data_IF_679935045563
#
_entry.id   IF_679935045563
#
_cell.length_a   1.000
_cell.length_b   1.000
_cell.length_c   1.000
_cell.angle_alpha   90.00
_cell.angle_beta   90.00
_cell.angle_gamma   90.00
#
_symmetry.space_group_name_H-M   'P 1'
#
loop_
_entity.id
_entity.type
_entity.pdbx_description
1 polymer ?
#
# COMPACT_ATOMS: atom_id res chain seq x y z
N UNK A 1 -42.10 -49.62 25.01
CA UNK A 1 -41.64 -47.69 24.81
C UNK A 1 -40.37 -46.91 24.54
N UNK A 2 -39.69 -46.86 23.67
CA UNK A 2 -38.73 -47.31 23.76
C UNK A 2 -38.25 -45.65 23.61
N UNK A 3 -38.16 -44.65 24.15
CA UNK A 3 -37.86 -42.90 24.22
C UNK A 3 -36.29 -43.22 23.55
N UNK A 4 -36.44 -42.28 21.81
CA UNK A 4 -35.01 -42.20 21.13
C UNK A 4 -34.72 -40.94 21.59
N UNK A 5 -33.41 -40.19 22.50
CA UNK A 5 -32.91 -39.32 22.86
C UNK A 5 -32.13 -39.42 21.24
N UNK A 6 -32.67 -38.05 20.73
CA UNK A 6 -31.84 -37.16 19.73
C UNK A 6 -31.09 -36.15 20.63
N UNK A 7 -30.05 -36.75 20.54
CA UNK A 7 -28.59 -35.40 20.56
C UNK A 7 -28.20 -34.47 19.58
N UNK A 8 -29.14 -33.47 19.29
CA UNK A 8 -28.55 -32.64 18.40
C UNK A 8 -27.06 -32.05 18.88
N UNK A 9 -26.09 -32.72 18.42
CA UNK A 9 -24.94 -31.78 18.00
C UNK A 9 -24.74 -30.29 17.35
N UNK A 10 -24.76 -29.39 18.12
CA UNK A 10 -24.38 -28.41 17.55
C UNK A 10 -22.88 -27.90 17.05
N UNK A 11 -22.32 -28.35 16.12
CA UNK A 11 -20.49 -28.26 15.51
C UNK A 11 -20.78 -26.65 15.29
N UNK A 12 -20.14 -25.84 16.66
CA UNK A 12 -20.01 -24.58 16.49
C UNK A 12 -18.60 -24.73 16.13
N UNK A 13 -18.67 -24.23 14.81
CA UNK A 13 -17.67 -23.68 13.87
C UNK A 13 -16.98 -22.15 14.22
N UNK A 14 -15.83 -22.75 14.59
CA UNK A 14 -14.96 -21.33 15.16
C UNK A 14 -14.14 -20.85 13.99
N UNK A 15 -14.49 -20.08 13.39
CA UNK A 15 -13.92 -18.88 12.30
C UNK A 15 -12.97 -18.85 12.73
N UNK A 16 -11.87 -19.13 12.80
CA UNK A 16 -10.54 -18.48 13.19
C UNK A 16 -10.27 -17.11 12.97
N UNK A 17 -10.47 -15.76 13.25
CA UNK A 17 -10.25 -14.52 12.72
C UNK A 17 -9.10 -14.12 12.66
N UNK A 18 -8.66 -14.80 11.41
CA UNK A 18 -6.81 -14.22 11.06
C UNK A 18 -6.77 -13.13 11.16
N UNK A 19 -6.14 -12.23 11.71
CA UNK A 19 -5.85 -11.52 11.60
C UNK A 19 -5.87 -10.62 9.99
N UNK A 20 -6.43 -10.00 9.61
CA UNK A 20 -6.06 -9.50 8.06
C UNK A 20 -4.94 -9.00 7.79
N UNK A 21 -4.04 -9.36 6.78
CA UNK A 21 -2.78 -8.37 6.32
C UNK A 21 -2.62 -8.01 4.89
N UNK A 22 -2.30 -6.82 4.88
CA UNK A 22 -2.15 -6.53 3.69
C UNK A 22 -0.89 -7.68 2.97
N UNK A 23 -1.80 -7.93 1.73
CA UNK A 23 -0.68 -9.47 0.55
C UNK A 23 0.02 -8.39 -0.20
N UNK A 24 1.08 -7.92 -0.06
CA UNK A 24 2.04 -6.99 -0.67
C UNK A 24 2.41 -8.06 -1.93
N UNK A 25 2.58 -7.55 -2.81
CA UNK A 25 3.37 -7.82 -3.97
C UNK A 25 4.61 -7.08 -4.79
N UNK A 26 5.33 -7.50 -5.48
CA UNK A 26 5.80 -6.82 -6.68
C UNK A 26 5.36 -5.64 -7.09
N UNK A 27 6.21 -5.01 -7.62
CA UNK A 27 5.85 -3.93 -8.78
C UNK A 27 5.41 -4.85 -10.16
N UNK A 28 6.47 -5.56 -10.51
CA UNK A 28 6.12 -6.53 -11.85
C UNK A 28 4.74 -7.34 -11.61
N UNK A 29 4.81 -7.95 -10.39
CA UNK A 29 2.97 -8.96 -10.21
C UNK A 29 2.11 -8.00 -10.46
N UNK A 30 2.09 -6.84 -9.73
CA UNK A 30 0.92 -5.21 -9.87
C UNK A 30 0.42 -5.19 -11.10
N UNK A 31 1.82 -5.22 -11.99
CA UNK A 31 1.33 -4.75 -13.59
C UNK A 31 1.10 -5.87 -14.13
N UNK A 32 1.70 -6.98 -13.97
CA UNK A 32 0.59 -8.11 -14.68
C UNK A 32 -0.66 -8.09 -14.44
N UNK A 33 -1.16 -8.40 -12.98
CA UNK A 33 -2.50 -8.09 -12.48
C UNK A 33 -3.21 -7.09 -13.23
N UNK A 34 -2.83 -5.86 -13.70
CA UNK A 34 -3.42 -4.41 -14.24
C UNK A 34 -3.91 -5.14 -15.70
N UNK A 35 -3.39 -6.10 -15.95
CA UNK A 35 -3.62 -6.46 -17.78
C UNK A 35 -4.60 -7.31 -17.63
N UNK A 36 -5.00 -7.85 -16.55
CA UNK A 36 -6.14 -8.94 -16.81
C UNK A 36 -7.31 -8.56 -15.73
N UNK A 37 -6.92 -7.42 -14.57
CA UNK A 37 -8.02 -6.19 -14.00
C UNK A 37 -7.60 -5.17 -13.71
N UNK A 38 -7.80 -3.95 -14.36
CA UNK A 38 -7.33 -2.54 -14.21
C UNK A 38 -7.78 -2.20 -12.87
N UNK A 39 -6.85 -2.14 -12.42
CA UNK A 39 -7.02 -1.48 -10.27
C UNK A 39 -5.93 -0.71 -10.59
N UNK A 40 -5.90 0.53 -9.52
CA UNK A 40 -5.06 1.06 -9.59
C UNK A 40 -4.06 0.21 -8.47
N UNK A 41 -2.45 1.14 -8.67
CA UNK A 41 -1.14 0.52 -7.72
C UNK A 41 -1.19 1.53 -6.47
N UNK A 42 -1.25 1.00 -5.20
CA UNK A 42 -0.58 1.64 -4.11
C UNK A 42 0.83 0.96 -3.57
N UNK A 43 2.00 2.14 -3.61
CA UNK A 43 3.13 1.37 -3.39
C UNK A 43 3.70 2.12 -2.34
N UNK A 44 4.05 1.76 -1.28
CA UNK A 44 4.78 1.52 0.09
C UNK A 44 6.29 1.88 -0.38
N UNK A 45 7.77 2.89 -0.33
CA UNK A 45 8.29 2.64 -0.77
C UNK A 45 9.38 3.10 0.84
N UNK A 46 10.35 1.90 1.01
CA UNK A 46 10.87 2.04 2.24
C UNK A 46 12.41 1.83 1.94
N UNK A 47 12.74 1.93 3.40
CA UNK A 47 14.63 1.21 3.54
C UNK A 47 14.67 0.86 4.04
N UNK A 48 15.35 -0.66 4.71
CA UNK A 48 15.51 -1.04 6.02
C UNK A 48 15.79 -0.17 7.38
N UNK A 49 16.07 0.58 7.08
CA UNK A 49 16.56 1.42 8.18
C UNK A 49 16.05 2.53 8.44
N UNK A 50 14.77 2.97 8.07
CA UNK A 50 14.25 3.94 8.16
C UNK A 50 13.11 3.56 9.27
N UNK A 51 13.67 4.26 10.16
CA UNK A 51 12.52 4.38 11.42
C UNK A 51 10.64 4.79 11.36
N UNK A 52 10.77 5.75 10.56
CA UNK A 52 9.15 5.79 10.33
C UNK A 52 8.42 5.32 9.32
N UNK A 53 9.19 4.52 8.60
CA UNK A 53 8.83 3.09 7.26
C UNK A 53 8.11 2.25 8.51
N UNK A 54 8.97 2.10 9.40
CA UNK A 54 8.31 1.07 10.69
C UNK A 54 7.43 1.15 11.56
N UNK A 55 7.17 2.71 11.57
CA UNK A 55 6.03 3.52 12.44
C UNK A 55 4.88 2.99 11.84
N UNK A 56 4.86 3.04 10.29
CA UNK A 56 3.86 2.89 8.98
C UNK A 56 2.88 1.33 9.25
N UNK A 57 4.27 0.90 8.97
CA UNK A 57 4.23 -0.88 8.96
C UNK A 57 3.26 -1.18 10.49
N UNK A 58 3.66 -0.80 11.36
CA UNK A 58 3.42 -1.33 12.89
C UNK A 58 1.95 -0.63 13.24
N UNK A 59 1.66 0.57 12.83
CA UNK A 59 0.32 1.52 13.23
C UNK A 59 -0.36 1.51 12.32
N UNK A 60 -0.01 1.86 10.96
CA UNK A 60 -1.00 2.25 10.04
C UNK A 60 -1.58 0.89 9.35
N UNK A 61 -0.45 0.16 8.53
CA UNK A 61 -0.47 -0.90 7.79
C UNK A 61 -1.20 -2.12 8.72
N UNK A 62 -0.79 -2.30 9.86
CA UNK A 62 -1.60 -3.33 10.37
C UNK A 62 -3.14 -2.99 10.96
N UNK A 63 -3.91 -1.64 10.58
CA UNK A 63 -4.96 -0.97 10.90
C UNK A 63 -6.42 -1.79 9.98
N UNK A 64 -7.00 -2.33 10.64
CA UNK A 64 -8.16 -3.06 9.95
C UNK A 64 -9.02 -2.29 8.67
N UNK A 65 -9.08 -0.97 9.03
CA UNK A 65 -9.81 -0.25 8.15
C UNK A 65 -8.79 -0.11 6.74
N UNK A 66 -7.76 0.16 7.16
CA UNK A 66 -6.47 0.48 6.24
C UNK A 66 -6.25 -0.64 4.94
N UNK A 67 -6.15 -2.05 6.16
CA UNK A 67 -6.16 -3.34 4.95
C UNK A 67 -7.54 -3.30 4.13
N UNK A 68 -8.39 -3.35 4.94
CA UNK A 68 -9.72 -3.43 4.02
C UNK A 68 -9.59 -2.66 2.97
N UNK A 69 -8.95 -1.39 2.59
CA UNK A 69 -9.58 -0.26 2.05
C UNK A 69 -8.31 -0.47 1.33
N UNK A 70 -7.05 -1.19 1.49
CA UNK A 70 -6.05 -1.08 0.28
C UNK A 70 -6.26 -2.57 -0.44
N UNK A 71 -6.75 -3.38 0.22
CA UNK A 71 -6.98 -4.71 -0.27
C UNK A 71 -8.18 -4.55 -1.45
N UNK A 72 -8.76 -4.06 -1.07
CA UNK A 72 -10.22 -3.83 -2.49
C UNK A 72 -10.24 -3.05 -3.32
N UNK A 73 -9.22 -1.75 -3.46
CA UNK A 73 -9.09 -1.01 -4.29
C UNK A 73 -8.04 -0.65 -4.98
N UNK A 74 -7.32 -1.35 -4.22
CA UNK A 74 -5.65 -1.48 -4.84
C UNK A 74 -5.11 -2.75 -4.96
N UNK A 75 -3.96 -2.56 -6.39
CA UNK A 75 -2.42 -3.22 -5.81
C UNK A 75 -1.72 -3.25 -5.08
N UNK A 76 -1.36 -3.59 -3.97
CA UNK A 76 -0.25 -3.10 -2.67
C UNK A 76 0.66 -3.88 -3.62
N UNK A 77 1.87 -2.94 -3.33
CA UNK A 77 3.40 -2.75 -3.66
C UNK A 77 4.02 -2.49 -2.81
N UNK A 78 4.46 -3.41 -1.86
CA UNK A 78 6.57 -3.13 -1.38
C UNK A 78 7.34 -2.86 -1.72
N UNK A 79 8.21 -1.99 -2.03
CA UNK A 79 9.51 -1.43 -2.69
C UNK A 79 10.36 -1.05 -1.77
N UNK A 80 11.68 -2.24 -1.32
CA UNK A 80 13.02 -1.53 -1.13
C UNK A 80 13.57 -0.97 -2.07
N UNK A 81 13.59 0.90 -1.65
CA UNK A 81 14.46 1.98 -2.43
C UNK A 81 15.72 1.41 -2.68
N UNK A 82 16.06 0.30 -1.63
CA UNK A 82 17.72 0.17 -1.38
C UNK A 82 17.88 -1.18 -1.48
N UNK A 83 16.91 -2.01 -2.45
CA UNK A 83 16.87 -3.37 -2.74
C UNK A 83 18.20 -3.84 -4.20
N UNK A 84 17.92 -5.13 -4.56
CA UNK A 84 18.41 -5.41 -5.42
C UNK A 84 17.37 -6.07 -6.74
N UNK A 85 15.94 -6.41 -6.37
CA UNK A 85 15.24 -7.17 -6.60
C UNK A 85 15.24 -5.82 -8.32
N UNK A 86 14.91 -6.57 -9.57
CA UNK A 86 14.77 -5.55 -10.79
C UNK A 86 13.84 -5.30 -10.70
N UNK A 87 13.62 -4.48 -11.61
CA UNK A 87 11.56 -3.72 -11.80
C UNK A 87 11.31 -3.65 -13.11
N UNK A 88 10.78 -4.07 -13.86
CA UNK A 88 10.22 -3.97 -15.37
C UNK A 88 9.36 -3.02 -15.58
N UNK A 89 9.53 -1.53 -15.47
CA UNK A 89 8.78 -0.74 -15.83
C UNK A 89 8.40 0.34 -16.83
N UNK A 90 7.73 0.40 -18.35
CA UNK A 90 7.35 1.22 -19.23
C UNK A 90 8.54 0.57 -20.14
N UNK A 91 8.36 -0.64 -20.36
CA UNK A 91 9.74 -1.13 -21.06
C UNK A 91 10.94 -1.18 -20.46
N UNK A 92 11.12 -0.81 -19.67
CA UNK A 92 12.69 -0.49 -18.79
C UNK A 92 12.83 -1.03 -17.95
N UNK A 93 13.63 -2.07 -18.08
CA UNK A 93 14.47 -2.59 -15.90
C UNK A 93 15.17 -2.15 -15.84
N UNK A 94 14.89 -1.91 -14.31
CA UNK A 94 15.38 -0.81 -13.55
C UNK A 94 16.15 -1.60 -12.49
N UNK A 95 17.43 -1.42 -11.83
CA UNK A 95 18.40 -2.56 -11.38
C UNK A 95 18.80 -1.79 -10.02
N UNK A 96 19.70 -2.28 -9.79
CA UNK A 96 20.67 -1.41 -8.40
C UNK A 96 21.96 -2.09 -8.90
N UNK A 97 22.97 -1.60 -9.59
CA UNK A 97 24.02 -1.89 -9.83
C UNK A 97 24.96 -1.67 -8.84
N UNK A 98 25.01 -0.90 -7.82
CA UNK A 98 25.79 -0.33 -6.90
C UNK A 98 25.30 -1.41 -5.82
N UNK A 99 24.61 -2.19 -5.76
CA UNK A 99 23.95 -3.20 -4.43
C UNK A 99 25.22 -3.58 -3.64
N UNK A 100 25.11 -3.73 -2.13
CA UNK A 100 26.17 -4.51 -1.63
C UNK A 100 25.94 -5.33 -0.87
N UNK A 101 25.47 -6.10 -1.19
CA UNK A 101 24.79 -7.61 -0.30
C UNK A 101 25.24 -7.59 1.42
N UNK A 102 26.95 -7.55 1.51
CA UNK A 102 27.05 -7.50 2.97
C UNK A 102 27.05 -6.35 3.54
N UNK A 103 26.60 -5.25 3.32
CA UNK A 103 26.38 -3.96 3.75
C UNK A 103 25.62 -3.86 4.89
N UNK A 104 25.63 -3.43 5.64
CA UNK A 104 24.56 -2.96 6.95
C UNK A 104 24.41 -1.19 6.90
N UNK A 105 23.22 -1.44 7.73
CA UNK A 105 22.47 0.15 6.91
C UNK A 105 22.20 0.37 5.93
N UNK A 106 22.56 1.56 5.35
CA UNK A 106 22.72 2.18 4.11
C UNK A 106 22.94 1.31 2.81
N UNK A 107 22.08 1.41 1.80
CA UNK A 107 22.62 0.77 0.50
C UNK A 107 22.33 1.83 -0.88
N UNK A 108 22.96 1.27 -2.26
CA UNK A 108 23.08 2.68 -2.75
C UNK A 108 21.62 1.92 -3.09
N UNK A 109 20.99 3.90 -3.85
CA UNK A 109 19.35 3.69 -4.24
C UNK A 109 19.26 2.84 -5.59
N UNK A 110 18.39 1.95 -5.68
CA UNK A 110 17.66 1.50 -6.66
C UNK A 110 17.62 2.44 -8.22
N UNK A 111 17.81 2.24 -9.15
CA UNK A 111 17.48 3.43 -10.14
C UNK A 111 15.67 3.45 -10.34
N UNK A 112 15.18 2.29 -10.01
CA UNK A 112 13.97 2.92 -9.78
C UNK A 112 12.83 4.09 -9.02
N UNK A 113 13.65 4.10 -7.73
CA UNK A 113 13.22 5.27 -7.02
C UNK A 113 13.52 6.34 -7.38
N UNK A 114 15.36 6.07 -7.72
CA UNK A 114 15.47 7.72 -8.50
C UNK A 114 14.54 7.82 -9.43
N UNK A 115 14.14 7.42 -10.65
CA UNK A 115 13.24 7.53 -11.67
C UNK A 115 11.93 7.95 -11.41
N UNK A 116 11.47 7.53 -10.12
CA UNK A 116 10.19 7.89 -9.00
C UNK A 116 10.09 9.76 -8.49
N UNK A 117 11.93 9.71 -8.31
CA UNK A 117 12.03 10.96 -7.77
C UNK A 117 11.61 10.99 -6.68
N UNK A 118 12.45 10.43 -5.79
CA UNK A 118 11.50 10.11 -4.37
C UNK A 118 12.18 11.01 -3.58
N UNK A 119 11.70 12.17 -3.04
CA UNK A 119 12.32 12.99 -1.90
C UNK A 119 12.47 12.28 -0.10
N UNK A 120 12.10 11.32 -0.26
CA UNK A 120 12.56 10.57 1.09
C UNK A 120 11.66 9.38 1.61
N UNK A 121 11.83 8.80 2.97
CA UNK A 121 11.06 7.68 3.00
C UNK A 121 10.44 7.98 4.69
N UNK A 122 9.60 7.24 4.53
CA UNK A 122 8.45 6.55 4.01
C UNK A 122 7.68 7.31 2.49
N UNK A 123 7.77 6.79 1.18
CA UNK A 123 6.82 7.15 0.38
C UNK A 123 5.83 6.38 0.22
N UNK A 124 4.65 7.03 0.21
CA UNK A 124 3.40 6.24 -0.35
C UNK A 124 3.18 6.66 -2.12
N UNK A 125 3.39 6.16 -3.12
CA UNK A 125 3.40 6.14 -4.44
C UNK A 125 1.89 5.53 -4.94
N UNK A 126 1.40 6.41 -5.74
CA UNK A 126 0.28 6.14 -6.41
C UNK A 126 0.50 6.30 -8.44
N UNK A 127 -0.17 4.81 -8.40
CA UNK A 127 -0.32 4.74 -10.30
C UNK A 127 -1.72 4.11 -10.31
N UNK A 128 -1.87 4.93 -11.93
CA UNK A 128 -3.33 4.57 -12.64
C UNK A 128 -3.60 2.82 -12.76
N UNK A 129 -4.68 2.60 -13.20
CA UNK A 129 -5.27 1.36 -13.53
C UNK A 129 -4.07 0.83 -14.98
N UNK A 130 -3.35 1.60 -15.36
CA UNK A 130 -2.74 1.53 -16.59
C UNK A 130 -1.18 1.24 -16.14
N UNK A 131 -1.01 1.31 -14.94
CA UNK A 131 0.81 2.03 -14.51
C UNK A 131 1.09 3.18 -14.69
N UNK A 132 0.62 3.94 -14.91
CA UNK A 132 1.03 5.85 -14.85
C UNK A 132 0.91 5.99 -13.57
N UNK A 133 2.43 7.08 -13.25
CA UNK A 133 2.35 7.47 -11.62
C UNK A 133 1.48 8.62 -12.09
N UNK A 134 0.88 8.71 -10.80
CA UNK A 134 0.16 9.65 -9.70
C UNK A 134 0.69 10.47 -9.35
N UNK A 135 0.98 10.05 -7.85
CA UNK A 135 1.53 11.07 -7.53
C UNK A 135 2.19 10.54 -6.05
N UNK A 136 3.60 11.05 -5.46
CA UNK A 136 3.56 10.25 -3.57
C UNK A 136 3.68 11.56 -2.94
N UNK A 137 3.62 10.64 -1.66
CA UNK A 137 3.22 11.67 -0.36
C UNK A 137 4.54 10.78 0.39
N UNK A 138 5.16 11.78 0.47
CA UNK A 138 6.45 11.55 1.39
C UNK A 138 6.26 11.71 2.59
N UNK A 139 6.60 10.72 3.79
CA UNK A 139 6.33 10.58 5.34
C UNK A 139 5.17 9.72 5.85
N UNK A 140 5.81 9.32 7.42
CA UNK A 140 4.87 8.60 8.33
C UNK A 140 2.92 9.14 7.82
N UNK A 141 2.34 8.70 7.67
CA UNK A 141 1.02 8.99 7.43
C UNK A 141 -0.09 8.23 8.65
N UNK A 142 -1.09 8.71 9.68
CA UNK A 142 -1.72 7.77 10.55
C UNK A 142 -2.76 7.32 9.39
N UNK A 143 -3.38 6.16 10.02
CA UNK A 143 -4.68 5.75 9.26
C UNK A 143 -5.44 6.72 8.65
N UNK A 144 -5.77 7.67 9.41
CA UNK A 144 -6.91 9.07 9.42
C UNK A 144 -6.05 9.87 8.23
N UNK A 145 -4.91 10.09 8.29
CA UNK A 145 -4.42 11.05 7.25
C UNK A 145 -4.11 10.01 5.66
N UNK A 146 -3.69 9.11 5.89
CA UNK A 146 -4.02 7.70 4.85
C UNK A 146 -4.97 7.70 4.26
N UNK A 147 -6.12 7.71 4.56
CA UNK A 147 -7.43 7.40 4.41
C UNK A 147 -7.99 8.80 3.20
N UNK A 148 -7.88 9.79 3.80
CA UNK A 148 -7.88 10.69 3.18
C UNK A 148 -7.09 10.62 1.15
N UNK A 149 -5.62 10.74 1.59
CA UNK A 149 -5.57 9.98 0.10
C UNK A 149 -5.57 9.00 -0.60
N UNK A 150 -6.27 7.50 0.30
CA UNK A 150 -6.67 6.37 -0.20
C UNK A 150 -7.77 6.31 -1.27
N UNK A 151 -9.38 7.45 -0.51
CA UNK A 151 -10.27 7.63 -1.19
C UNK A 151 -10.10 8.48 -1.99
N UNK A 152 -9.07 9.44 -1.98
CA UNK A 152 -9.16 10.96 -2.94
C UNK A 152 -8.44 10.05 -4.49
N UNK A 153 -7.50 8.88 -4.22
CA UNK A 153 -6.87 8.37 -5.56
C UNK A 153 -8.02 6.91 -6.44
N UNK A 154 -8.45 6.45 -5.04
CA UNK A 154 -9.62 5.41 -5.38
C UNK A 154 -10.96 6.05 -6.07
N UNK A 155 -11.36 6.69 -5.93
CA UNK A 155 -12.51 7.63 -6.55
C UNK A 155 -12.28 8.63 -7.54
N UNK A 156 -10.78 8.67 -8.40
CA UNK A 156 -10.50 9.78 -9.45
C UNK A 156 -10.68 11.20 -9.00
N UNK A 157 -11.15 11.71 -7.56
CA UNK A 157 -11.25 13.09 -7.03
C UNK A 157 -9.81 13.71 -6.96
N UNK A 158 -8.86 12.92 -7.00
CA UNK A 158 -7.42 13.86 -7.23
C UNK A 158 -7.34 14.70 -8.83
N UNK A 159 -8.15 13.75 -9.82
CA UNK A 159 -8.14 14.82 -11.41
C UNK A 159 -9.20 16.00 -10.98
N UNK A 160 -9.77 15.90 -9.74
CA UNK A 160 -10.65 17.50 -9.70
C UNK A 160 -9.44 18.84 -8.72
N UNK A 161 -8.96 17.95 -8.20
CA UNK A 161 -8.20 18.89 -6.84
C UNK A 161 -7.11 19.28 -7.61
N UNK A 162 -6.62 20.15 -8.37
CA UNK A 162 -5.42 20.37 -8.96
C UNK A 162 -4.91 21.80 -8.40
N UNK A 163 -5.52 22.48 -7.86
CA UNK A 163 -4.83 23.69 -7.17
C UNK A 163 -5.06 23.46 -5.36
N UNK A 164 -4.15 24.40 -4.93
CA UNK A 164 -4.39 24.68 -3.46
C UNK A 164 -5.44 24.59 -2.89
N UNK A 165 -6.39 25.71 -3.62
CA UNK A 165 -7.43 26.51 -2.82
C UNK A 165 -8.88 25.07 -2.74
N UNK A 166 -8.20 24.07 -3.86
CA UNK A 166 -9.77 23.09 -4.06
C UNK A 166 -8.95 21.89 -2.98
N UNK A 167 -7.44 21.75 -3.00
CA UNK A 167 -6.92 20.77 -1.80
C UNK A 167 -7.38 21.44 -0.53
N UNK A 168 -7.04 22.13 0.29
CA UNK A 168 -7.84 22.92 1.46
C UNK A 168 -9.49 22.76 1.56
N UNK A 169 -10.13 23.08 0.47
CA UNK A 169 -11.75 22.75 0.47
C UNK A 169 -11.51 21.00 1.16
N UNK A 170 -11.06 20.40 -0.20
CA UNK A 170 -11.18 18.81 -0.20
C UNK A 170 -10.66 18.37 1.27
N UNK A 171 -9.86 18.57 2.07
CA UNK A 171 -9.75 18.44 3.26
C UNK A 171 -10.51 18.95 4.19
N UNK A 172 -11.02 19.74 4.20
CA UNK A 172 -12.08 21.21 5.17
C UNK A 172 -13.28 19.61 5.35
N UNK A 173 -13.46 19.65 4.27
CA UNK A 173 -15.03 18.41 4.09
C UNK A 173 -15.08 17.14 3.59
N UNK A 174 -13.65 16.72 4.15
CA UNK A 174 -12.90 15.52 4.23
C UNK A 174 -14.19 14.89 5.60
N UNK A 175 -15.06 13.68 5.01
CA UNK A 175 -15.35 13.07 6.28
C UNK A 175 -14.75 11.52 6.39
N UNK A 176 -13.66 11.39 7.07
CA UNK A 176 -13.28 10.18 7.79
C UNK A 176 -13.82 9.07 8.75
N UNK A 177 -13.57 7.90 7.63
CA UNK A 177 -14.45 6.29 8.65
C UNK A 177 -13.53 5.71 9.53
N UNK A 178 -11.86 6.10 8.91
CA UNK A 178 -10.86 4.66 9.30
C UNK A 178 -11.15 5.67 11.07
N UNK A 179 -11.05 4.19 11.94
CA UNK A 179 -10.68 4.27 13.21
C UNK A 179 -9.21 4.33 13.88
N UNK A 180 -8.73 5.06 14.69
CA UNK A 180 -8.00 4.96 15.33
C UNK A 180 -8.05 3.61 16.20
N UNK A 181 -6.36 2.82 16.42
CA UNK A 181 -6.42 1.81 16.96
C UNK A 181 -6.89 2.30 18.49
#
# INVERSE_FOLDING_TARGET
MKKALLVLTFLISTAALTAQEIAWMSMDQALVAQQQTPKKIFMDVYTTWCGPCKLLDKNTFSNPDVIAYISKHFYPVKFNAEGKDPITYQGFTYTNPNYREAKRGRNATHLFADALKLQGYPSLTFFESDGTLIQSIVGYQTPQELELFLKMIATDKYKEVTTRAQWDKYQKNFKGTFKSR
#
